data_IF_094309067214
#
_entry.id   IF_094309067214
#
_cell.length_a   1.000
_cell.length_b   1.000
_cell.length_c   1.000
_cell.angle_alpha   90.00
_cell.angle_beta   90.00
_cell.angle_gamma   90.00
#
_symmetry.space_group_name_H-M   'P 1'
#
loop_
_entity.id
_entity.type
_entity.pdbx_description
1 polymer ?
#
# COMPACT_ATOMS: atom_id res chain seq x y z
N UNK A 1 15.25 28.29 -28.30
CA UNK A 1 14.87 28.01 -26.68
C UNK A 1 13.81 28.21 -26.26
N UNK A 2 13.33 27.08 -26.05
CA UNK A 2 11.98 26.86 -25.14
C UNK A 2 12.13 27.14 -23.68
N UNK A 3 10.78 28.08 -23.73
CA UNK A 3 10.61 29.11 -22.77
C UNK A 3 10.35 27.79 -21.60
N UNK A 4 10.97 28.10 -20.48
CA UNK A 4 10.85 27.79 -19.22
C UNK A 4 10.04 27.23 -18.24
N UNK A 5 9.42 26.41 -18.13
CA UNK A 5 7.65 26.74 -17.53
C UNK A 5 7.86 26.54 -15.94
N UNK A 6 7.19 27.81 -15.53
CA UNK A 6 6.67 27.92 -14.20
C UNK A 6 5.50 27.25 -13.88
N UNK A 7 6.17 26.34 -12.91
CA UNK A 7 5.01 25.41 -12.07
C UNK A 7 3.97 26.13 -11.67
N UNK A 8 4.21 27.39 -11.29
CA UNK A 8 3.26 27.94 -10.47
C UNK A 8 2.25 28.31 -11.45
N UNK A 9 2.40 28.20 -12.92
CA UNK A 9 1.15 28.76 -14.03
C UNK A 9 0.28 27.04 -14.10
N UNK A 10 0.90 26.41 -13.84
CA UNK A 10 -0.13 24.90 -14.04
C UNK A 10 -0.21 25.10 -12.78
N UNK A 11 0.08 24.98 -11.45
CA UNK A 11 -0.37 24.58 -10.10
C UNK A 11 -1.63 24.52 -9.39
N UNK A 12 -2.51 23.92 -8.93
CA UNK A 12 -3.81 24.91 -8.14
C UNK A 12 -3.30 25.72 -7.03
N UNK A 13 -3.79 26.80 -6.92
CA UNK A 13 -3.21 27.91 -5.94
C UNK A 13 -2.85 26.99 -4.15
N UNK A 14 -3.65 25.73 -3.82
CA UNK A 14 -3.12 25.50 -2.60
C UNK A 14 -1.89 25.12 -2.35
N UNK A 15 -1.51 24.48 -4.09
CA UNK A 15 -0.42 23.83 -4.07
C UNK A 15 0.63 24.57 -3.99
N UNK A 16 1.04 25.55 -4.23
CA UNK A 16 1.58 26.78 -4.88
C UNK A 16 2.71 27.05 -3.18
N UNK A 17 1.95 26.58 -2.21
CA UNK A 17 2.95 27.00 -1.16
C UNK A 17 2.76 25.76 -0.41
N UNK A 18 2.22 24.46 -0.87
CA UNK A 18 2.26 23.07 -0.63
C UNK A 18 3.79 22.85 0.04
N UNK A 19 4.53 21.88 1.25
CA UNK A 19 5.58 21.44 1.36
C UNK A 19 5.18 20.05 1.46
N UNK A 20 6.26 19.66 0.59
CA UNK A 20 6.31 17.83 0.23
C UNK A 20 5.80 17.21 1.70
N UNK A 21 5.72 16.00 2.16
CA UNK A 21 6.29 15.28 2.80
C UNK A 21 7.60 14.53 2.73
N UNK A 22 8.24 15.47 3.36
CA UNK A 22 9.65 14.86 3.84
C UNK A 22 9.84 13.70 4.21
N UNK A 23 10.68 12.78 4.27
CA UNK A 23 10.67 11.52 4.98
C UNK A 23 11.91 12.05 5.92
N UNK A 24 12.09 11.21 7.08
CA UNK A 24 13.12 11.17 8.15
C UNK A 24 14.15 10.36 7.13
N UNK A 25 15.26 10.59 8.12
CA UNK A 25 16.32 10.54 7.89
C UNK A 25 16.64 8.58 7.72
N UNK A 26 17.38 8.32 6.66
CA UNK A 26 17.84 6.91 6.11
C UNK A 26 18.95 6.90 5.50
N UNK A 27 19.98 6.36 6.90
CA UNK A 27 21.17 6.58 6.32
C UNK A 27 21.43 5.13 5.24
N UNK A 28 22.43 5.59 4.73
CA UNK A 28 22.65 4.32 3.32
C UNK A 28 24.16 3.61 3.50
N UNK A 29 24.19 3.63 4.16
CA UNK A 29 25.40 2.98 4.62
C UNK A 29 25.47 1.25 5.41
N UNK A 30 25.81 0.89 5.72
CA UNK A 30 25.64 -0.79 6.01
C UNK A 30 26.16 -0.60 7.53
N UNK A 31 25.91 -1.28 8.54
CA UNK A 31 25.97 -1.57 10.07
C UNK A 31 25.24 -0.63 10.92
N UNK A 32 24.18 -0.43 10.18
CA UNK A 32 23.09 0.51 11.32
C UNK A 32 21.89 -0.60 11.37
N UNK A 33 21.62 -0.74 13.04
CA UNK A 33 20.47 -0.97 13.11
C UNK A 33 19.36 -0.28 13.00
N UNK A 34 18.41 -0.70 11.99
CA UNK A 34 17.08 0.12 11.43
C UNK A 34 16.08 0.16 12.76
N UNK A 35 15.40 0.94 12.82
CA UNK A 35 14.61 1.41 13.98
C UNK A 35 13.48 2.04 13.93
N UNK A 36 13.32 3.10 12.71
CA UNK A 36 13.20 4.40 12.39
C UNK A 36 11.59 4.24 12.17
N UNK A 37 11.28 3.04 10.92
CA UNK A 37 9.98 3.34 10.21
C UNK A 37 8.80 1.61 10.50
N UNK A 38 8.92 1.86 12.01
CA UNK A 38 8.35 0.80 12.80
C UNK A 38 7.60 -0.81 12.06
N UNK A 39 8.75 -0.73 10.65
CA UNK A 39 8.71 -2.25 10.52
C UNK A 39 8.50 -3.45 11.12
N UNK A 40 8.13 -4.80 10.43
CA UNK A 40 8.14 -5.62 11.00
C UNK A 40 9.75 -6.37 11.16
N UNK A 41 10.40 -6.50 12.64
CA UNK A 41 11.60 -7.22 12.33
C UNK A 41 12.07 -8.49 11.97
N UNK A 42 11.11 -9.38 11.69
CA UNK A 42 10.76 -10.76 11.26
C UNK A 42 10.47 -11.03 9.84
N UNK A 43 11.17 -11.48 9.35
CA UNK A 43 10.92 -12.39 7.83
C UNK A 43 9.91 -12.93 7.49
N UNK A 44 9.52 -12.68 6.46
CA UNK A 44 8.19 -13.65 5.93
C UNK A 44 8.23 -15.01 6.22
N UNK A 45 7.31 -15.60 6.28
CA UNK A 45 7.21 -17.28 6.58
C UNK A 45 7.20 -17.65 5.02
N UNK A 46 8.15 -18.86 4.44
CA UNK A 46 8.35 -19.35 3.60
C UNK A 46 7.35 -19.78 2.77
N UNK A 47 6.04 -19.97 2.76
CA UNK A 47 5.02 -20.12 2.84
C UNK A 47 4.51 -19.09 1.79
N UNK A 48 4.25 -18.06 1.94
CA UNK A 48 4.12 -16.83 1.79
C UNK A 48 4.71 -16.53 0.87
N UNK A 49 6.20 -16.51 0.39
CA UNK A 49 7.25 -16.29 -0.42
C UNK A 49 6.64 -17.18 -1.58
N UNK A 50 6.39 -18.34 -1.15
CA UNK A 50 5.95 -19.63 -2.51
C UNK A 50 4.36 -19.34 -3.00
N UNK A 51 3.59 -19.04 -2.31
CA UNK A 51 2.40 -18.46 -2.73
C UNK A 51 2.41 -17.22 -3.53
N UNK A 52 3.01 -15.94 -3.27
CA UNK A 52 3.43 -15.12 -3.64
C UNK A 52 3.81 -15.45 -5.19
N UNK A 53 5.12 -16.11 -5.46
CA UNK A 53 5.77 -16.41 -6.64
C UNK A 53 4.74 -17.54 -7.52
N UNK A 54 4.01 -18.03 -7.24
CA UNK A 54 2.77 -19.37 -7.80
C UNK A 54 1.97 -18.34 -8.02
N UNK A 55 1.39 -17.00 -7.41
CA UNK A 55 0.15 -15.98 -7.88
C UNK A 55 1.02 -14.93 -9.52
N UNK A 56 2.56 -14.45 -9.28
CA UNK A 56 2.79 -14.55 -10.07
C UNK A 56 3.09 -15.32 -11.52
N UNK A 57 2.19 -15.37 -12.21
CA UNK A 57 2.08 -16.47 -13.39
C UNK A 57 1.40 -16.19 -14.43
N UNK A 58 0.70 -16.89 -15.76
CA UNK A 58 0.46 -15.93 -17.09
C UNK A 58 -0.74 -15.44 -16.78
N UNK A 59 -1.59 -15.25 -15.77
CA UNK A 59 -2.85 -14.45 -15.42
C UNK A 59 -2.33 -13.29 -15.15
N UNK A 60 -1.43 -12.61 -14.96
CA UNK A 60 -0.97 -11.17 -14.68
C UNK A 60 -1.39 -10.63 -16.00
N UNK A 61 -1.61 -10.86 -17.26
CA UNK A 61 -1.63 -10.49 -18.50
C UNK A 61 -3.64 -9.39 -18.20
N UNK A 62 -4.29 -10.22 -17.27
CA UNK A 62 -5.62 -10.24 -16.99
C UNK A 62 -6.17 -9.17 -15.70
N UNK A 63 -6.83 -8.32 -15.85
CA UNK A 63 -7.32 -7.78 -14.90
C UNK A 63 -7.82 -8.29 -13.76
N UNK A 64 -7.33 -8.13 -12.48
CA UNK A 64 -7.46 -8.90 -11.34
C UNK A 64 -8.97 -8.52 -10.61
N UNK A 65 -9.75 -9.01 -9.68
CA UNK A 65 -11.12 -8.86 -9.41
C UNK A 65 -10.78 -7.41 -8.79
N UNK A 66 -11.63 -6.24 -9.22
CA UNK A 66 -12.07 -4.75 -9.13
C UNK A 66 -12.61 -4.58 -7.77
N UNK A 67 -13.05 -6.21 -6.77
CA UNK A 67 -13.55 -5.72 -5.66
C UNK A 67 -12.90 -6.57 -4.66
N UNK A 68 -11.81 -7.33 -5.38
CA UNK A 68 -10.95 -8.00 -4.10
C UNK A 68 -11.88 -8.93 -3.29
N UNK A 69 -12.59 -9.19 -3.82
CA UNK A 69 -13.78 -9.67 -2.78
C UNK A 69 -13.29 -10.94 -2.18
N UNK A 70 -12.51 -12.09 -2.37
CA UNK A 70 -12.05 -12.93 -1.61
C UNK A 70 -11.23 -11.99 -0.31
N UNK A 71 -10.14 -11.36 -0.67
CA UNK A 71 -9.49 -10.15 0.25
C UNK A 71 -10.32 -9.90 1.52
N UNK A 72 -11.28 -9.22 1.05
CA UNK A 72 -12.33 -8.67 1.90
C UNK A 72 -12.91 -9.59 2.71
N UNK A 73 -13.02 -10.68 2.25
CA UNK A 73 -14.39 -11.87 3.33
C UNK A 73 -13.01 -12.51 4.40
N UNK A 74 -12.22 -12.75 3.59
CA UNK A 74 -10.99 -12.82 4.80
C UNK A 74 -10.56 -12.05 5.54
N UNK A 75 -10.26 -10.93 5.21
CA UNK A 75 -9.75 -10.07 6.30
C UNK A 75 -11.27 -9.57 7.67
N UNK A 76 -12.60 -9.93 6.79
CA UNK A 76 -13.39 -10.00 7.74
C UNK A 76 -13.33 -11.69 8.53
N UNK A 77 -13.37 -12.33 8.44
CA UNK A 77 -13.43 -13.61 8.84
C UNK A 77 -12.50 -13.65 10.17
N UNK A 78 -11.23 -13.21 9.67
CA UNK A 78 -9.81 -13.12 10.37
C UNK A 78 -10.00 -12.29 11.82
N UNK A 79 -10.90 -10.90 11.80
CA UNK A 79 -10.78 -9.56 12.24
C UNK A 79 -12.21 -9.49 12.85
N UNK A 80 -13.11 -9.74 12.74
CA UNK A 80 -14.24 -9.92 12.78
C UNK A 80 -14.93 -10.45 14.38
N UNK A 81 -14.37 -11.82 13.71
CA UNK A 81 -14.70 -13.74 14.43
C UNK A 81 -15.95 -14.07 14.64
N UNK A 82 -17.12 -13.18 14.44
CA UNK A 82 -18.56 -12.56 14.70
C UNK A 82 -19.36 -13.18 13.87
N UNK A 83 -19.98 -14.09 13.99
CA UNK A 83 -20.71 -14.68 13.21
C UNK A 83 -22.68 -14.10 12.59
N UNK A 84 -22.73 -13.45 13.37
CA UNK A 84 -23.59 -12.55 13.30
C UNK A 84 -23.53 -10.74 12.82
N UNK A 85 -21.83 -10.50 12.56
CA UNK A 85 -21.28 -9.25 12.00
C UNK A 85 -20.95 -9.60 10.36
N UNK A 86 -21.61 -11.13 9.76
CA UNK A 86 -21.26 -11.08 8.83
C UNK A 86 -22.20 -10.48 7.40
N UNK A 87 -23.45 -9.60 8.32
CA UNK A 87 -24.73 -8.67 7.69
C UNK A 87 -24.67 -7.67 7.13
N UNK A 88 -23.06 -7.43 6.66
CA UNK A 88 -22.93 -5.57 5.70
C UNK A 88 -21.57 -6.02 4.95
N UNK A 89 -21.46 -6.53 4.43
CA UNK A 89 -19.93 -7.02 3.46
C UNK A 89 -19.92 -5.92 2.96
N UNK A 90 -20.06 -4.53 3.04
CA UNK A 90 -19.62 -3.04 2.78
C UNK A 90 -18.71 -2.38 3.99
N UNK A 91 -18.08 -3.37 4.95
CA UNK A 91 -17.94 -2.51 6.00
C UNK A 91 -15.85 -2.71 5.94
N UNK A 92 -15.72 -3.23 4.80
CA UNK A 92 -14.25 -3.39 4.57
C UNK A 92 -14.49 -2.76 3.13
N UNK A 93 -13.31 -1.81 3.00
CA UNK A 93 -12.55 -1.51 1.61
C UNK A 93 -11.36 -1.88 1.76
N UNK A 94 -10.82 -1.80 0.19
CA UNK A 94 -9.07 -2.58 -0.11
C UNK A 94 -8.42 -0.77 -0.67
N UNK A 95 -7.79 -0.84 -0.49
CA UNK A 95 -6.37 0.70 -0.85
C UNK A 95 -5.39 -0.24 -1.04
N UNK A 96 -4.39 0.62 -1.67
CA UNK A 96 -2.86 0.54 -1.83
C UNK A 96 -2.37 1.22 -0.48
N UNK A 97 -2.02 0.41 0.61
CA UNK A 97 -1.90 1.62 1.91
C UNK A 97 -2.36 2.47 2.40
N UNK A 98 -1.80 2.61 3.73
CA UNK A 98 -3.29 3.60 4.00
C UNK A 98 -2.74 4.78 3.96
N UNK A 99 -1.88 5.11 3.51
CA UNK A 99 -1.33 6.83 3.40
C UNK A 99 -1.99 7.27 1.33
N UNK A 100 -2.11 6.08 0.85
CA UNK A 100 -3.70 6.22 -0.70
C UNK A 100 -5.12 6.56 0.19
#
# INVERSE_FOLDING_TARGET
MGKKMDLNEILRKNLRTYSAYEPGEQPSEEGWLKLNTNENPYPPIPEILNDIKNAVNEKIRLYPDPTSFELRKEILNVLLRDKDTLTNRNSVFIGNGSDE
#
